data_IF_514685635608
#
_entry.id   IF_514685635608
#
_cell.length_a   1.000
_cell.length_b   1.000
_cell.length_c   1.000
_cell.angle_alpha   90.00
_cell.angle_beta   90.00
_cell.angle_gamma   90.00
#
_symmetry.space_group_name_H-M   'P 1'
#
loop_
_entity.id
_entity.type
_entity.pdbx_description
1 polymer ?
#
# COMPACT_ATOMS: atom_id res chain seq x y z
N UNK A 1 4.54 -48.32 -20.98
CA UNK A 1 4.65 -47.32 -20.11
C UNK A 1 5.75 -46.21 -20.38
N UNK A 2 4.68 -45.01 -21.13
CA UNK A 2 4.86 -43.64 -21.42
C UNK A 2 4.87 -42.79 -20.28
N UNK A 3 6.28 -42.48 -19.84
CA UNK A 3 6.26 -41.29 -18.81
C UNK A 3 5.96 -39.94 -19.20
N UNK A 4 4.64 -39.37 -18.97
CA UNK A 4 4.35 -38.20 -19.16
C UNK A 4 5.06 -37.09 -18.59
N UNK A 5 5.76 -36.12 -19.45
CA UNK A 5 6.79 -34.63 -18.86
C UNK A 5 5.95 -33.97 -17.89
N UNK A 6 6.21 -33.91 -16.91
CA UNK A 6 5.58 -32.69 -15.91
C UNK A 6 5.50 -31.33 -16.00
N UNK A 7 4.78 -30.84 -16.83
CA UNK A 7 4.24 -29.73 -17.09
C UNK A 7 5.35 -29.09 -16.75
N UNK A 8 6.74 -28.41 -17.31
CA UNK A 8 7.45 -27.13 -16.89
C UNK A 8 6.68 -25.61 -16.45
N UNK A 9 5.38 -25.47 -17.10
CA UNK A 9 4.15 -24.36 -16.81
C UNK A 9 4.10 -24.48 -14.85
N UNK A 10 3.72 -25.91 -14.52
CA UNK A 10 3.20 -25.87 -13.33
C UNK A 10 4.46 -25.39 -12.23
N UNK A 11 5.62 -26.03 -12.80
CA UNK A 11 6.72 -25.61 -11.93
C UNK A 11 7.17 -24.50 -11.59
N UNK A 12 7.03 -23.65 -12.83
CA UNK A 12 7.19 -21.82 -12.73
C UNK A 12 6.35 -21.12 -12.25
N UNK A 13 4.66 -21.85 -12.25
CA UNK A 13 3.88 -21.09 -11.19
C UNK A 13 3.92 -21.26 -9.72
N UNK A 14 4.39 -22.88 -9.33
CA UNK A 14 4.77 -23.17 -7.96
C UNK A 14 5.83 -22.60 -7.62
N UNK A 15 6.40 -22.24 -8.35
CA UNK A 15 8.12 -21.67 -7.86
C UNK A 15 7.95 -19.97 -7.88
N UNK A 16 7.39 -19.50 -8.09
CA UNK A 16 6.60 -17.72 -8.32
C UNK A 16 5.98 -17.75 -7.12
N UNK A 17 4.53 -18.35 -7.04
CA UNK A 17 3.71 -18.43 -5.78
C UNK A 17 4.59 -18.70 -4.25
N UNK A 18 5.47 -19.95 -4.08
CA UNK A 18 6.85 -19.82 -3.15
C UNK A 18 7.37 -18.93 -2.91
N UNK A 19 7.78 -18.22 -4.19
CA UNK A 19 8.96 -16.76 -3.73
C UNK A 19 8.22 -15.52 -3.39
N UNK A 20 6.59 -15.24 -3.52
CA UNK A 20 5.82 -14.44 -3.10
C UNK A 20 5.51 -14.99 -1.65
N UNK A 21 5.46 -15.34 -1.03
CA UNK A 21 4.84 -16.06 0.61
C UNK A 21 6.40 -15.89 0.71
N UNK A 22 7.68 -15.30 0.50
CA UNK A 22 8.82 -15.20 1.13
C UNK A 22 8.96 -13.43 1.30
N UNK A 23 8.62 -13.19 0.51
CA UNK A 23 8.41 -11.18 0.15
C UNK A 23 8.17 -10.86 1.21
N UNK A 24 9.19 -9.56 2.10
CA UNK A 24 8.50 -8.75 3.28
C UNK A 24 8.17 -7.67 2.50
N UNK A 25 7.28 -6.99 2.39
CA UNK A 25 6.48 -6.05 1.89
C UNK A 25 6.84 -5.11 3.25
N UNK A 26 7.41 -3.56 2.60
CA UNK A 26 7.64 -2.58 3.74
C UNK A 26 6.82 -1.46 2.88
N UNK A 27 5.58 -0.78 3.96
CA UNK A 27 5.28 0.35 3.81
C UNK A 27 6.21 1.87 4.14
N UNK A 28 6.82 2.39 3.08
CA UNK A 28 7.33 3.34 3.50
C UNK A 28 6.30 4.32 2.91
N UNK A 29 6.26 5.21 3.99
CA UNK A 29 5.28 6.63 3.87
C UNK A 29 6.56 7.93 3.52
N UNK A 30 6.84 8.05 2.03
CA UNK A 30 7.60 8.60 1.91
C UNK A 30 8.18 10.29 2.02
N UNK A 31 6.90 10.98 2.17
CA UNK A 31 6.07 12.22 2.37
C UNK A 31 4.63 12.33 3.43
N UNK A 32 4.63 13.42 3.94
CA UNK A 32 3.28 13.63 4.58
C UNK A 32 2.88 14.53 3.63
N UNK A 33 3.50 15.31 2.86
CA UNK A 33 2.69 15.99 1.82
C UNK A 33 1.59 15.26 1.08
N UNK A 34 0.59 15.93 0.60
CA UNK A 34 -0.42 15.39 -0.28
C UNK A 34 -1.31 16.62 -0.61
N UNK A 35 -1.92 16.45 -2.10
CA UNK A 35 -2.54 17.51 -2.67
C UNK A 35 -3.78 17.18 -2.64
N UNK A 36 -4.48 16.44 -1.46
CA UNK A 36 -5.62 16.12 -1.25
C UNK A 36 -5.75 16.33 0.36
N UNK A 37 -7.03 16.50 0.51
CA UNK A 37 -7.05 16.87 2.07
C UNK A 37 -8.54 15.71 2.75
N UNK A 38 -7.94 14.72 2.78
CA UNK A 38 -8.89 13.66 3.07
C UNK A 38 -9.29 13.85 4.56
N UNK A 39 -10.62 13.71 5.07
CA UNK A 39 -11.04 14.13 6.46
C UNK A 39 -10.60 12.97 7.00
N UNK A 40 -10.64 12.24 6.75
CA UNK A 40 -9.99 10.62 7.23
C UNK A 40 -8.66 9.98 7.73
N UNK A 41 -7.91 10.75 6.36
CA UNK A 41 -6.39 10.26 6.29
C UNK A 41 -6.08 10.30 7.74
N UNK A 42 -5.48 9.27 7.93
CA UNK A 42 -4.66 9.02 9.27
C UNK A 42 -2.76 9.11 9.12
N UNK A 43 -2.40 9.69 7.60
CA UNK A 43 -1.09 9.61 7.27
C UNK A 43 -0.93 11.04 7.75
N UNK A 44 -1.68 11.34 9.15
CA UNK A 44 -0.94 12.63 9.87
C UNK A 44 -0.14 12.88 10.56
N UNK A 45 1.30 13.04 10.59
CA UNK A 45 2.01 13.00 11.56
C UNK A 45 2.26 14.74 11.92
N UNK A 46 3.39 14.59 12.73
CA UNK A 46 3.59 15.91 13.47
C UNK A 46 4.92 16.63 12.65
N UNK A 47 4.44 17.71 11.58
CA UNK A 47 5.13 18.09 10.63
C UNK A 47 6.65 18.88 10.81
N UNK A 48 7.37 18.47 12.22
CA UNK A 48 8.10 19.02 12.74
C UNK A 48 9.26 18.56 12.29
N UNK A 49 10.42 18.53 11.10
CA UNK A 49 11.46 18.09 10.54
C UNK A 49 11.50 18.10 9.29
N UNK A 50 12.49 18.22 8.52
CA UNK A 50 13.22 17.95 7.28
C UNK A 50 12.94 16.50 6.65
N UNK A 51 12.32 16.15 6.06
CA UNK A 51 12.10 14.48 5.80
C UNK A 51 12.53 13.83 4.71
N UNK A 52 12.93 12.71 5.07
CA UNK A 52 14.02 12.47 4.81
C UNK A 52 14.72 11.88 3.33
N UNK A 53 13.22 11.82 2.25
CA UNK A 53 13.43 12.34 1.07
C UNK A 53 13.91 13.08 0.26
N UNK A 54 14.07 14.05 1.40
CA UNK A 54 14.75 15.37 0.64
C UNK A 54 16.73 15.44 0.89
N UNK A 55 17.10 14.09 1.44
CA UNK A 55 18.33 14.10 1.44
C UNK A 55 18.76 12.55 0.93
N UNK A 56 19.56 13.00 -0.28
CA UNK A 56 20.17 11.48 -0.94
C UNK A 56 21.14 10.62 -0.11
N UNK A 57 21.84 10.90 1.31
CA UNK A 57 22.60 10.21 2.12
C UNK A 57 21.79 9.19 3.00
N UNK A 58 20.37 10.45 3.30
CA UNK A 58 19.88 9.43 3.96
C UNK A 58 18.50 8.24 3.55
N UNK A 59 18.50 8.63 2.08
CA UNK A 59 17.72 7.86 1.10
C UNK A 59 18.69 5.95 1.71
N UNK A 60 19.91 6.36 0.63
CA UNK A 60 21.04 5.28 0.47
C UNK A 60 21.48 4.94 2.10
N UNK A 61 21.08 5.52 3.30
CA UNK A 61 21.26 4.96 4.45
C UNK A 61 19.44 3.94 5.21
N UNK A 62 19.16 4.56 4.59
CA UNK A 62 17.79 3.77 5.39
C UNK A 62 17.65 2.81 4.43
N UNK A 63 18.25 2.60 3.07
CA UNK A 63 18.30 1.67 2.39
C UNK A 63 19.08 -0.03 2.56
N UNK A 64 20.30 0.62 3.06
CA UNK A 64 21.22 -0.27 3.61
C UNK A 64 20.30 -0.80 5.10
N UNK A 65 19.63 0.05 5.76
CA UNK A 65 19.10 -0.71 7.01
C UNK A 65 18.02 -1.74 6.72
N UNK A 66 17.15 -1.05 5.90
CA UNK A 66 16.03 -2.07 5.23
C UNK A 66 16.23 -2.97 4.77
N UNK A 67 17.45 -3.55 3.98
CA UNK A 67 18.35 -4.59 3.68
C UNK A 67 18.22 -5.69 4.26
N UNK A 68 18.38 -5.37 6.20
CA UNK A 68 19.12 -5.84 7.00
C UNK A 68 17.61 -6.63 7.92
N UNK A 69 16.32 -6.63 7.03
CA UNK A 69 14.62 -6.14 7.79
C UNK A 69 14.79 -8.10 7.52
N UNK A 70 14.81 -8.83 6.39
CA UNK A 70 14.63 -9.97 6.53
C UNK A 70 15.31 -11.00 7.06
N UNK A 71 16.27 -11.02 7.11
CA UNK A 71 17.66 -11.46 8.37
C UNK A 71 16.73 -11.64 9.85
N UNK A 72 16.39 -10.12 10.08
CA UNK A 72 16.18 -9.96 11.61
C UNK A 72 14.78 -10.44 11.91
N UNK A 73 13.81 -10.39 10.93
CA UNK A 73 12.51 -11.04 11.11
C UNK A 73 12.71 -12.13 11.25
N UNK A 74 13.22 -12.80 10.15
CA UNK A 74 13.85 -14.29 10.30
C UNK A 74 14.30 -14.98 11.40
N UNK A 75 15.47 -13.91 12.25
CA UNK A 75 15.95 -14.37 13.42
C UNK A 75 14.38 -14.38 14.55
N UNK A 76 14.29 -13.42 15.22
CA UNK A 76 13.94 -12.78 16.15
C UNK A 76 12.13 -13.19 15.92
N UNK A 77 11.69 -13.33 14.76
CA UNK A 77 10.12 -13.55 14.93
C UNK A 77 9.79 -15.00 13.89
N UNK A 78 10.83 -16.06 13.59
CA UNK A 78 10.84 -17.05 13.30
C UNK A 78 9.51 -17.38 11.60
N UNK A 79 10.15 -16.09 10.46
CA UNK A 79 9.68 -15.79 9.67
C UNK A 79 10.60 -16.19 8.62
N UNK A 80 11.05 -16.64 7.51
CA UNK A 80 11.37 -17.27 6.45
C UNK A 80 11.82 -16.08 4.83
N UNK A 81 11.48 -14.69 5.07
CA UNK A 81 11.58 -14.02 4.24
C UNK A 81 13.29 -13.73 3.32
N UNK A 82 13.17 -13.66 2.20
CA UNK A 82 14.18 -13.76 1.36
C UNK A 82 14.24 -12.63 0.35
N UNK A 83 13.43 -11.92 0.14
CA UNK A 83 13.36 -10.66 -0.76
C UNK A 83 12.44 -9.42 -0.04
N UNK A 84 12.71 -8.53 -0.40
CA UNK A 84 11.71 -7.36 0.00
C UNK A 84 10.99 -6.68 -1.21
N UNK A 85 10.00 -6.27 -0.73
CA UNK A 85 9.21 -5.14 -1.52
C UNK A 85 8.69 -3.85 -1.10
N UNK A 86 9.79 -2.76 -1.62
CA UNK A 86 9.42 -1.36 -0.74
C UNK A 86 8.01 -0.79 -1.40
N UNK A 87 7.48 -0.80 -0.75
CA UNK A 87 5.93 -0.04 -1.13
C UNK A 87 5.74 0.96 -0.79
N UNK A 88 6.24 1.93 -1.88
CA UNK A 88 5.58 4.08 -1.66
C UNK A 88 4.89 4.11 -1.14
N UNK A 89 4.98 5.07 -0.35
CA UNK A 89 3.52 5.62 0.28
C UNK A 89 4.10 6.51 0.70
N UNK A 90 2.43 7.30 1.43
CA UNK A 90 2.45 8.46 1.94
C UNK A 90 1.50 9.14 2.12
N UNK A 91 1.28 10.32 1.92
CA UNK A 91 0.37 11.73 1.24
C UNK A 91 0.47 11.34 -0.35
N UNK A 92 0.91 12.37 -1.03
CA UNK A 92 0.87 11.71 -2.59
C UNK A 92 2.28 11.57 -2.99
N UNK A 93 2.75 10.42 -3.16
CA UNK A 93 4.32 9.69 -3.55
C UNK A 93 4.59 10.72 -4.75
N UNK A 94 3.86 10.76 -5.71
CA UNK A 94 4.00 11.52 -7.08
C UNK A 94 4.27 13.01 -6.99
N UNK A 95 4.39 13.44 -6.25
CA UNK A 95 4.81 14.98 -5.90
C UNK A 95 6.05 15.20 -5.79
N UNK A 96 6.99 14.49 -5.47
CA UNK A 96 8.11 14.94 -5.34
C UNK A 96 8.93 14.01 -6.57
N UNK A 97 8.93 14.42 -8.07
CA UNK A 97 9.17 13.41 -9.09
C UNK A 97 10.99 12.87 -8.68
N UNK A 98 11.73 13.96 -8.46
CA UNK A 98 13.14 13.88 -8.78
C UNK A 98 13.64 13.12 -7.42
N UNK A 99 13.37 13.33 -6.38
CA UNK A 99 13.29 12.51 -5.02
C UNK A 99 12.57 10.85 -5.79
N UNK A 100 11.72 10.78 -5.89
CA UNK A 100 10.96 9.87 -6.25
C UNK A 100 11.85 8.64 -7.18
N UNK A 101 12.62 9.38 -8.04
CA UNK A 101 13.46 9.09 -9.01
C UNK A 101 14.86 8.44 -8.34
N UNK A 102 15.00 9.32 -7.70
CA UNK A 102 16.33 8.42 -6.77
C UNK A 102 16.00 7.52 -5.90
N UNK A 103 14.81 7.63 -5.04
CA UNK A 103 14.26 6.28 -4.48
C UNK A 103 13.98 4.73 -5.21
N UNK A 104 13.73 5.19 -6.51
CA UNK A 104 13.41 4.48 -7.61
C UNK A 104 14.95 3.45 -7.80
N UNK A 105 16.16 4.57 -8.24
CA UNK A 105 17.51 4.15 -8.23
C UNK A 105 17.92 3.31 -7.48
N UNK A 106 17.95 3.92 -5.94
CA UNK A 106 18.45 3.29 -5.14
C UNK A 106 17.84 2.02 -4.11
N UNK A 107 16.79 2.11 -4.74
CA UNK A 107 15.85 0.70 -4.12
C UNK A 107 16.45 -0.20 -5.34
N UNK A 108 16.24 -0.26 -6.75
CA UNK A 108 16.67 -1.02 -7.39
C UNK A 108 18.36 -1.75 -7.39
N UNK A 109 18.83 -1.10 -7.08
CA UNK A 109 20.66 -1.27 -6.35
C UNK A 109 20.81 -2.08 -5.60
N UNK A 110 19.63 -1.92 -4.17
CA UNK A 110 19.42 -2.89 -3.45
C UNK A 110 18.45 -3.93 -3.67
N UNK A 111 18.00 -4.21 -5.05
CA UNK A 111 17.81 -5.05 -5.41
C UNK A 111 16.48 -5.61 -4.71
N UNK A 112 15.49 -4.33 -4.74
CA UNK A 112 14.27 -4.59 -4.00
C UNK A 112 13.35 -4.66 -4.85
N UNK A 113 12.50 -5.20 -4.60
CA UNK A 113 10.72 -5.12 -6.13
C UNK A 113 10.34 -3.57 -5.42
N UNK A 114 9.67 -2.98 -6.33
CA UNK A 114 8.90 -1.88 -6.19
C UNK A 114 7.63 -1.76 -5.95
N UNK A 115 6.55 -1.30 -5.60
CA UNK A 115 4.88 -1.23 -5.30
C UNK A 115 4.61 0.49 -4.77
N UNK A 116 3.76 0.73 -5.34
CA UNK A 116 3.31 1.85 -4.21
C UNK A 116 1.60 2.13 -4.81
N UNK A 117 1.36 2.91 -3.81
CA UNK A 117 -0.24 3.44 -3.89
C UNK A 117 -0.07 4.97 -3.71
N UNK A 118 -1.01 5.47 -4.81
CA UNK A 118 -1.40 6.94 -5.28
C UNK A 118 -2.89 7.27 -5.18
N UNK A 119 -2.79 8.57 -5.09
CA UNK A 119 -4.48 8.94 -5.36
C UNK A 119 -4.86 8.97 -6.44
N UNK A 120 -3.86 8.93 -7.66
CA UNK A 120 -4.21 8.69 -8.82
C UNK A 120 -3.94 10.34 -9.50
N UNK A 121 -3.94 11.72 -8.61
CA UNK A 121 -4.27 12.91 -9.60
C UNK A 121 -3.22 13.13 -10.26
N UNK A 122 -2.20 12.72 -10.34
CA UNK A 122 -1.04 13.56 -10.52
C UNK A 122 -0.30 12.59 -11.66
N UNK A 123 -1.23 11.33 -11.99
CA UNK A 123 -0.69 10.51 -12.92
C UNK A 123 -0.78 11.06 -14.48
N UNK A 124 -0.21 11.28 -14.75
CA UNK A 124 0.09 12.07 -16.34
C UNK A 124 0.94 10.76 -17.39
N UNK A 125 1.29 10.37 -18.70
CA UNK A 125 1.90 9.83 -19.46
C UNK A 125 3.11 9.43 -19.35
N UNK A 126 3.84 10.54 -18.11
CA UNK A 126 5.05 10.06 -18.23
C UNK A 126 5.60 9.52 -17.14
N UNK A 127 4.85 9.70 -15.53
CA UNK A 127 4.57 8.91 -14.90
C UNK A 127 3.57 7.31 -15.09
N UNK A 128 3.17 7.27 -16.20
CA UNK A 128 2.54 6.02 -16.73
C UNK A 128 3.56 5.32 -17.34
N UNK A 129 4.61 5.80 -17.90
CA UNK A 129 5.94 4.91 -18.87
C UNK A 129 6.56 4.60 -17.09
N UNK A 130 7.07 5.84 -16.36
CA UNK A 130 7.95 5.41 -15.08
C UNK A 130 7.16 4.33 -14.13
N UNK A 131 6.20 4.46 -14.01
CA UNK A 131 5.48 3.04 -13.31
C UNK A 131 5.72 1.76 -14.19
N UNK A 132 5.18 2.15 -15.19
CA UNK A 132 5.15 0.49 -16.24
C UNK A 132 6.84 -0.19 -16.25
N UNK A 133 7.98 0.67 -15.91
CA UNK A 133 9.30 0.39 -16.18
C UNK A 133 9.26 -0.34 -14.91
N UNK A 134 9.46 0.08 -13.92
CA UNK A 134 10.00 0.05 -12.41
C UNK A 134 9.18 -0.29 -11.60
N UNK A 135 7.56 -0.61 -11.49
CA UNK A 135 6.86 -1.39 -9.99
C UNK A 135 6.23 -2.60 -10.62
N UNK A 136 6.51 -3.59 -10.03
CA UNK A 136 5.47 -4.62 -9.75
C UNK A 136 4.15 -4.71 -10.09
N UNK A 137 3.85 -3.15 -8.94
CA UNK A 137 2.11 -3.12 -9.26
C UNK A 137 1.80 -1.34 -8.45
N UNK A 138 0.64 -0.99 -8.97
CA UNK A 138 0.17 0.63 -7.88
C UNK A 138 -0.90 0.20 -7.33
N UNK A 139 -1.73 0.60 -6.61
CA UNK A 139 -2.50 0.96 -5.85
C UNK A 139 -3.23 2.32 -6.30
N UNK A 140 -3.97 2.54 -6.75
CA UNK A 140 -5.02 3.66 -7.50
C UNK A 140 -6.01 3.50 -6.11
N UNK A 141 -6.11 4.64 -5.03
CA UNK A 141 -6.81 5.11 -4.24
C UNK A 141 -8.19 5.68 -4.49
N UNK A 142 -9.49 4.96 -4.60
CA UNK A 142 -11.09 5.32 -5.08
C UNK A 142 -11.99 4.95 -4.14
N UNK A 143 -12.38 5.87 -3.62
CA UNK A 143 -13.41 5.67 -2.61
C UNK A 143 -15.00 6.14 -3.28
N UNK A 144 -15.10 7.05 -4.29
CA UNK A 144 -16.11 6.98 -4.94
C UNK A 144 -16.27 7.28 -6.06
N UNK A 145 -17.19 7.31 -6.60
CA UNK A 145 -17.29 7.73 -8.22
C UNK A 145 -18.61 8.86 -8.66
N UNK A 146 -18.67 9.28 -7.13
CA UNK A 146 -19.49 10.63 -6.98
C UNK A 146 -19.11 11.88 -7.07
N UNK A 147 -19.12 13.12 -7.67
CA UNK A 147 -17.96 13.90 -7.66
C UNK A 147 -18.43 14.88 -6.28
N UNK A 148 -19.72 14.88 -5.51
CA UNK A 148 -20.09 15.29 -4.50
C UNK A 148 -19.36 15.01 -3.37
N UNK A 149 -19.60 13.28 -3.29
CA UNK A 149 -19.25 12.61 -2.02
C UNK A 149 -17.71 12.52 -2.16
N UNK A 150 -16.76 12.79 -3.59
CA UNK A 150 -15.36 13.16 -3.23
C UNK A 150 -14.85 14.13 -2.92
N UNK A 151 -16.03 15.42 -3.22
CA UNK A 151 -15.42 16.90 -2.82
C UNK A 151 -15.53 16.62 -0.75
N UNK A 152 -16.95 16.12 -0.59
CA UNK A 152 -17.31 16.17 0.80
C UNK A 152 -16.27 15.23 1.32
N UNK A 153 -15.87 14.30 0.50
CA UNK A 153 -14.71 13.42 2.04
C UNK A 153 -13.39 14.62 1.95
N UNK A 154 -12.89 15.17 0.85
CA UNK A 154 -11.74 16.32 0.92
C UNK A 154 -10.66 15.25 -0.15
N UNK A 155 -11.42 14.21 -1.33
CA UNK A 155 -10.69 13.87 -2.38
C UNK A 155 -10.77 14.34 -3.66
N UNK A 156 -9.93 15.87 -3.27
CA UNK A 156 -9.81 16.66 -4.24
C UNK A 156 -7.97 17.38 -4.40
N UNK A 157 -8.23 17.99 -5.19
CA UNK A 157 -6.82 19.18 -5.90
C UNK A 157 -7.79 20.35 -6.66
N UNK A 158 -7.68 21.56 -5.56
CA UNK A 158 -8.24 22.82 -5.94
C UNK A 158 -9.76 22.33 -6.04
N UNK A 159 -10.61 21.91 -5.57
CA UNK A 159 -12.01 21.65 -6.03
C UNK A 159 -11.76 20.47 -7.70
N UNK A 160 -11.00 20.38 -7.85
CA UNK A 160 -10.98 18.98 -9.18
C UNK A 160 -10.83 17.86 -8.46
N UNK A 161 -11.97 16.84 -8.94
CA UNK A 161 -11.75 15.67 -8.86
C UNK A 161 -11.32 14.96 -9.78
N UNK A 162 -10.36 14.24 -9.72
CA UNK A 162 -9.90 13.08 -10.55
C UNK A 162 -11.41 12.07 -11.07
N UNK A 163 -11.53 12.15 -11.93
CA UNK A 163 -12.36 11.19 -13.30
C UNK A 163 -12.13 10.00 -13.16
N UNK A 164 -13.25 9.00 -12.94
CA UNK A 164 -13.35 7.76 -12.75
C UNK A 164 -12.34 7.48 -15.03
N UNK A 165 -13.07 8.25 -15.80
CA UNK A 165 -12.52 7.88 -16.83
C UNK A 165 -11.07 7.98 -17.09
N UNK A 166 -10.25 9.58 -16.78
CA UNK A 166 -9.04 9.70 -16.28
C UNK A 166 -8.29 8.20 -15.30
N UNK A 167 -8.96 7.93 -14.54
CA UNK A 167 -8.31 6.62 -13.70
C UNK A 167 -7.91 5.46 -15.20
N UNK A 168 -9.49 5.12 -15.91
CA UNK A 168 -9.38 4.00 -16.48
C UNK A 168 -8.23 4.38 -17.89
N UNK A 169 -7.86 5.47 -18.03
CA UNK A 169 -7.20 6.40 -18.97
C UNK A 169 -5.66 6.27 -19.21
N UNK A 170 -5.06 6.20 -17.37
CA UNK A 170 -3.88 5.89 -17.24
C UNK A 170 -3.69 4.70 -16.93
N UNK A 171 -4.71 3.46 -16.41
CA UNK A 171 -4.48 2.44 -16.21
C UNK A 171 -4.08 1.36 -17.73
N UNK A 172 -4.77 2.16 -18.59
CA UNK A 172 -4.88 1.86 -20.03
C UNK A 172 -3.68 1.87 -20.53
N UNK A 173 -2.66 3.08 -20.49
CA UNK A 173 -1.72 3.47 -21.03
C UNK A 173 -0.94 2.70 -19.98
N UNK A 174 -0.63 2.28 -18.58
CA UNK A 174 0.36 1.90 -17.92
C UNK A 174 0.36 0.23 -18.69
N UNK A 175 -0.91 -0.04 -18.75
CA UNK A 175 -0.99 -1.64 -18.89
C UNK A 175 -0.48 -1.87 -20.08
N UNK A 176 -0.65 -1.01 -21.77
CA UNK A 176 0.12 -0.85 -23.07
C UNK A 176 1.29 -0.99 -22.43
N UNK A 177 2.00 -0.28 -21.75
CA UNK A 177 3.73 -0.49 -21.32
C UNK A 177 4.28 -1.99 -20.91
N UNK A 178 3.51 -2.40 -19.39
CA UNK A 178 3.49 -3.53 -19.02
C UNK A 178 1.80 -3.91 -18.43
N UNK A 179 2.17 -5.31 -19.48
CA UNK A 179 0.71 -6.06 -19.25
C UNK A 179 0.65 -6.87 -17.93
N UNK A 180 1.60 -7.14 -17.46
CA UNK A 180 2.53 -8.08 -16.42
C UNK A 180 2.11 -6.98 -14.66
N UNK A 181 1.66 -6.11 -15.21
CA UNK A 181 1.82 -4.94 -13.86
C UNK A 181 0.61 -5.35 -13.84
N UNK A 182 0.71 -5.33 -11.63
CA UNK A 182 -0.53 -5.43 -10.78
C UNK A 182 -1.05 -4.19 -10.82
N UNK A 183 -2.61 -3.93 -10.93
CA UNK A 183 -3.22 -2.94 -10.78
C UNK A 183 -4.18 -3.31 -9.40
N UNK A 184 -4.24 -2.56 -8.66
CA UNK A 184 -4.80 -2.81 -7.17
C UNK A 184 -5.68 -1.42 -7.21
N UNK A 185 -7.22 -1.50 -6.58
CA UNK A 185 -8.03 -0.54 -6.27
C UNK A 185 -7.80 -0.57 -4.31
N UNK A 186 -7.63 0.59 -4.35
CA UNK A 186 -7.66 0.72 -2.44
C UNK A 186 -9.05 1.81 -1.49
N UNK A 187 -10.01 1.32 -1.63
CA UNK A 187 -11.33 1.79 -0.94
C UNK A 187 -11.30 2.03 0.46
N UNK A 188 -11.33 3.34 1.23
CA UNK A 188 -11.61 3.76 2.34
C UNK A 188 -13.15 3.76 2.62
N UNK A 189 -13.62 2.83 3.32
CA UNK A 189 -15.49 2.68 3.89
C UNK A 189 -15.59 3.62 4.52
N UNK A 190 -16.48 4.78 4.79
CA UNK A 190 -16.93 5.78 5.91
C UNK A 190 -18.34 6.39 5.93
N UNK A 191 -18.70 7.20 6.67
CA UNK A 191 -20.31 7.52 6.28
C UNK A 191 -20.68 8.30 5.12
N UNK A 192 -19.89 8.64 3.89
CA UNK A 192 -20.20 8.89 3.38
C UNK A 192 -20.74 8.26 1.90
N UNK A 193 -19.52 6.95 1.81
CA UNK A 193 -19.69 6.34 0.94
C UNK A 193 -20.20 4.91 0.80
N UNK A 194 -20.27 4.52 2.26
CA UNK A 194 -20.64 2.91 2.16
C UNK A 194 -22.03 2.81 2.00
N UNK A 195 -23.04 3.49 1.46
CA UNK A 195 -24.06 3.21 0.45
C UNK A 195 -23.81 3.09 -0.87
N UNK A 196 -22.75 3.62 -1.28
CA UNK A 196 -22.43 3.49 -3.32
C UNK A 196 -22.08 2.41 -3.54
N UNK A 197 -22.35 1.87 -4.85
CA UNK A 197 -21.46 0.89 -5.72
C UNK A 197 -20.86 1.22 -6.53
N UNK A 198 -19.44 0.97 -6.48
CA UNK A 198 -18.46 0.88 -6.80
C UNK A 198 -17.98 -0.16 -8.30
N UNK A 199 -19.08 -0.91 -8.45
CA UNK A 199 -19.30 -2.40 -9.28
C UNK A 199 -18.82 -2.20 -10.36
N UNK A 200 -19.64 -1.43 -11.39
CA UNK A 200 -19.26 -0.65 -12.81
C UNK A 200 -17.44 -0.35 -12.94
N UNK A 201 -17.13 0.58 -12.15
CA UNK A 201 -15.48 1.08 -12.29
C UNK A 201 -15.01 -0.04 -11.95
N UNK A 202 -15.13 -1.11 -10.69
CA UNK A 202 -14.14 -2.16 -11.04
C UNK A 202 -14.13 -2.88 -11.98
N UNK A 203 -15.45 -3.80 -12.35
CA UNK A 203 -15.55 -4.45 -13.41
C UNK A 203 -14.61 -3.85 -14.88
N UNK A 204 -14.75 -2.61 -15.15
CA UNK A 204 -14.13 -1.71 -16.02
C UNK A 204 -12.18 -1.64 -15.82
N UNK A 205 -11.89 -1.58 -14.80
CA UNK A 205 -10.95 -1.91 -13.87
C UNK A 205 -10.11 -2.55 -13.86
N UNK A 206 -11.08 -3.89 -13.67
CA UNK A 206 -10.26 -5.58 -13.63
C UNK A 206 -8.87 -5.40 -12.86
N UNK A 207 -8.93 -5.28 -11.42
CA UNK A 207 -7.93 -5.16 -10.84
C UNK A 207 -8.09 -6.78 -10.37
N UNK A 208 -6.47 -6.76 -10.38
CA UNK A 208 -6.11 -8.15 -9.24
C UNK A 208 -6.10 -8.31 -8.39
N UNK A 209 -6.79 -7.12 -7.03
CA UNK A 209 -7.08 -6.83 -6.02
C UNK A 209 -7.84 -5.98 -5.82
N UNK A 210 -9.19 -6.00 -4.94
CA UNK A 210 -9.53 -4.46 -4.63
C UNK A 210 -9.73 -4.50 -3.40
N UNK A 211 -8.72 -3.98 -2.11
CA UNK A 211 -8.67 -3.70 -1.21
C UNK A 211 -10.00 -2.81 -0.35
N UNK A 212 -10.64 -3.19 0.33
CA UNK A 212 -11.35 -2.52 0.94
C UNK A 212 -11.24 -2.21 2.58
N UNK A 213 -11.03 -1.10 3.40
CA UNK A 213 -10.86 -0.57 4.45
C UNK A 213 -11.86 -0.10 5.06
N UNK A 214 -12.19 -0.68 6.13
CA UNK A 214 -12.99 -0.28 7.13
C UNK A 214 -12.25 1.33 7.77
N UNK A 215 -12.86 2.06 7.46
CA UNK A 215 -12.17 3.86 8.14
C UNK A 215 -11.48 3.79 9.41
N UNK A 216 -10.40 4.02 9.60
CA UNK A 216 -9.80 3.67 10.59
C UNK A 216 -9.80 4.98 11.38
N UNK A 217 -10.30 5.22 13.00
CA UNK A 217 -10.64 6.46 13.82
C UNK A 217 -9.50 6.59 14.38
N UNK A 218 -7.87 6.82 14.32
CA UNK A 218 -6.79 7.07 14.60
C UNK A 218 -6.61 8.10 14.82
N UNK A 219 -6.70 9.36 13.65
CA UNK A 219 -6.82 10.95 13.84
C UNK A 219 -8.12 11.46 14.11
N UNK A 220 -9.34 11.13 13.43
CA UNK A 220 -10.42 11.32 13.59
C UNK A 220 -11.62 10.14 13.94
N UNK A 221 -12.73 10.36 14.21
CA UNK A 221 -13.70 9.98 14.20
C UNK A 221 -15.22 10.41 13.08
N UNK A 222 -14.67 11.30 12.84
CA UNK A 222 -16.15 11.96 11.71
C UNK A 222 -16.87 11.48 11.04
N UNK A 223 -15.89 10.58 10.33
CA UNK A 223 -16.20 9.59 9.21
C UNK A 223 -16.56 8.14 9.64
N UNK A 224 -16.31 7.70 10.87
CA UNK A 224 -16.78 6.75 11.44
C UNK A 224 -17.61 5.75 10.85
N UNK A 225 -17.99 4.63 10.53
CA UNK A 225 -18.91 3.59 10.30
C UNK A 225 -18.74 2.71 11.11
N UNK A 226 -20.38 2.08 11.38
CA UNK A 226 -20.53 0.59 12.19
C UNK A 226 -19.79 -0.69 11.21
N UNK A 227 -19.57 -1.61 12.29
CA UNK A 227 -19.97 -2.99 11.32
C UNK A 227 -21.05 -3.24 10.89
N UNK A 228 -21.84 -3.47 10.80
CA UNK A 228 -23.14 -3.23 10.16
C UNK A 228 -22.93 -2.64 8.36
N UNK A 229 -22.73 -1.28 8.97
CA UNK A 229 -22.52 -0.55 7.40
C UNK A 229 -21.55 -0.81 6.57
N UNK A 230 -20.22 -1.41 7.45
CA UNK A 230 -19.16 -1.97 6.37
C UNK A 230 -19.85 -3.49 6.04
N UNK A 231 -20.31 -3.94 6.71
CA UNK A 231 -20.99 -5.19 5.83
C UNK A 231 -21.89 -5.21 4.78
N UNK A 232 -22.61 -3.78 5.07
CA UNK A 232 -23.50 -3.64 3.82
C UNK A 232 -22.99 -3.11 2.48
N UNK A 233 -21.27 -2.34 2.69
CA UNK A 233 -21.05 -2.24 1.55
C UNK A 233 -20.45 -3.31 0.79
N UNK A 234 -19.73 -4.44 1.68
CA UNK A 234 -19.54 -5.67 1.33
C UNK A 234 -20.46 -6.32 0.14
N UNK A 235 -21.58 -6.64 0.91
CA UNK A 235 -22.49 -7.29 0.58
C UNK A 235 -23.23 -6.65 -0.48
N UNK A 236 -22.98 -5.25 -0.71
CA UNK A 236 -23.45 -4.74 -2.37
C UNK A 236 -22.53 -5.21 -3.39
N UNK A 237 -21.39 -5.61 -3.22
CA UNK A 237 -20.11 -5.77 -4.12
C UNK A 237 -20.23 -7.20 -4.28
N UNK A 238 -21.02 -8.32 -3.36
CA UNK A 238 -20.63 -9.82 -3.33
C UNK A 238 -20.40 -10.56 -4.23
N UNK A 239 -20.69 -10.31 -5.41
CA UNK A 239 -20.68 -10.81 -7.11
C UNK A 239 -19.01 -10.63 -7.26
N UNK A 240 -18.30 -9.46 -6.51
CA UNK A 240 -17.07 -8.96 -7.08
C UNK A 240 -16.14 -9.38 -5.71
N UNK A 241 -16.32 -10.60 -4.95
CA UNK A 241 -16.14 -11.43 -3.90
C UNK A 241 -14.93 -11.94 -3.84
N UNK A 242 -14.23 -12.49 -5.08
CA UNK A 242 -13.25 -12.72 -5.54
C UNK A 242 -12.23 -11.69 -5.70
N UNK A 243 -12.72 -10.75 -5.72
CA UNK A 243 -11.23 -9.68 -6.05
C UNK A 243 -11.31 -8.52 -4.74
N UNK A 244 -12.63 -9.14 -4.11
CA UNK A 244 -12.63 -8.55 -2.51
C UNK A 244 -11.76 -8.44 -1.50
N UNK A 245 -10.40 -7.74 -0.68
CA UNK A 245 -9.75 -8.20 0.19
C UNK A 245 -10.55 -7.14 1.25
N UNK A 246 -11.30 -7.32 2.15
CA UNK A 246 -11.27 -6.38 2.86
C UNK A 246 -10.60 -6.49 4.39
N UNK A 247 -10.59 -5.34 4.57
CA UNK A 247 -10.12 -5.36 6.76
C UNK A 247 -10.46 -4.57 7.34
N UNK A 248 -11.08 -4.89 8.40
CA UNK A 248 -11.36 -4.37 9.60
C UNK A 248 -10.36 -3.11 10.36
N UNK A 249 -11.22 -2.86 11.38
CA UNK A 249 -10.03 -1.91 12.05
C UNK A 249 -8.82 -3.11 12.83
N UNK A 250 -9.53 -4.32 13.63
CA UNK A 250 -8.16 -5.45 14.28
C UNK A 250 -7.39 -5.59 13.04
N UNK A 251 -7.70 -6.24 11.91
CA UNK A 251 -6.63 -6.31 11.43
C UNK A 251 -5.59 -5.51 10.60
N UNK A 252 -6.32 -4.01 10.54
CA UNK A 252 -5.18 -3.07 10.17
C UNK A 252 -4.20 -3.05 11.62
N UNK A 253 -4.15 -2.91 12.65
CA UNK A 253 -3.04 -2.48 13.83
C UNK A 253 -2.23 -3.82 13.84
N UNK A 254 -1.05 -2.96 13.92
CA UNK A 254 0.30 -3.82 14.41
C UNK A 254 0.35 -5.07 13.23
N UNK A 255 -0.14 -4.91 12.33
CA UNK A 255 0.01 -5.50 10.81
C UNK A 255 0.24 -5.54 9.45
N UNK A 256 1.13 -4.24 9.82
CA UNK A 256 2.25 -3.93 8.86
C UNK A 256 3.32 -3.55 8.60
N UNK A 257 4.54 -3.83 8.21
CA UNK A 257 5.68 -2.74 8.53
C UNK A 257 5.94 -1.56 8.02
N UNK A 258 5.95 -0.50 8.67
CA UNK A 258 5.50 0.83 7.83
C UNK A 258 7.17 1.39 8.32
N UNK A 259 7.39 2.50 7.76
CA UNK A 259 8.25 3.29 7.77
C UNK A 259 7.60 5.28 7.49
N UNK A 260 7.38 5.97 8.56
CA UNK A 260 7.03 7.28 8.23
C UNK A 260 8.26 8.19 7.23
N UNK A 261 8.05 9.35 6.94
CA UNK A 261 8.70 10.21 6.21
C UNK A 261 10.16 10.74 6.89
N UNK A 262 10.25 10.68 8.10
CA UNK A 262 11.04 11.01 9.09
C UNK A 262 12.61 9.45 9.10
N UNK A 263 11.97 8.09 9.00
CA UNK A 263 12.71 7.16 8.51
C UNK A 263 12.32 6.51 9.76
N UNK A 264 11.40 6.54 10.73
CA UNK A 264 11.19 5.86 11.74
C UNK A 264 10.27 4.74 11.73
N UNK A 265 10.21 3.55 12.51
CA UNK A 265 9.11 2.16 12.07
C UNK A 265 7.59 2.83 13.21
N UNK A 266 6.74 3.15 12.75
CA UNK A 266 5.31 3.15 13.28
C UNK A 266 4.40 2.19 13.21
N UNK A 267 3.58 2.47 14.18
CA UNK A 267 2.25 1.07 13.88
C UNK A 267 1.41 2.07 14.65
N UNK A 268 0.17 1.41 14.06
CA UNK A 268 -1.17 2.21 14.65
C UNK A 268 -1.90 1.17 15.67
N UNK A 269 -1.24 1.77 16.82
CA UNK A 269 -1.76 0.89 18.31
C UNK A 269 -3.24 1.52 18.51
N UNK A 270 -4.13 0.91 19.05
CA UNK A 270 -5.54 1.20 19.99
C UNK A 270 -5.36 1.48 21.18
N UNK A 271 -4.33 1.02 21.97
CA UNK A 271 -4.02 1.14 23.73
C UNK A 271 -3.10 1.86 23.66
N UNK A 272 -2.84 3.30 23.04
CA UNK A 272 -1.98 4.67 23.19
C UNK A 272 -3.52 5.37 23.00
N UNK A 273 -3.96 6.16 23.47
CA UNK A 273 -4.36 7.30 23.34
C UNK A 273 -4.30 8.56 22.33
N UNK A 274 -2.63 8.60 22.17
CA UNK A 274 -1.84 9.31 20.37
C UNK A 274 -1.94 8.37 19.45
N UNK A 275 -2.49 7.45 18.92
CA UNK A 275 -2.90 6.86 17.75
C UNK A 275 -1.90 6.15 17.42
N UNK A 276 -0.48 6.47 17.29
CA UNK A 276 0.98 5.90 17.22
C UNK A 276 1.91 5.78 17.75
N UNK A 277 2.79 4.60 17.67
CA UNK A 277 3.76 4.17 18.19
C UNK A 277 4.53 4.29 16.82
N UNK A 278 5.89 4.98 18.04
CA UNK A 278 7.27 5.64 16.96
C UNK A 278 8.53 4.90 17.58
N UNK A 279 9.09 4.48 16.44
CA UNK A 279 10.73 3.91 17.16
C UNK A 279 11.63 5.59 16.72
N UNK A 280 12.82 5.05 17.34
CA UNK A 280 13.77 6.45 16.59
C UNK A 280 13.94 6.14 15.44
N UNK A 281 14.66 7.03 14.92
CA UNK A 281 14.73 6.62 13.32
C UNK A 281 15.96 5.68 13.23
N UNK A 282 15.81 5.23 11.81
CA UNK A 282 16.44 4.04 11.78
C UNK A 282 17.82 4.35 11.64
N UNK A 283 18.10 5.14 10.62
CA UNK A 283 19.32 5.93 10.09
C UNK A 283 20.24 6.43 11.23
N UNK A 284 19.52 6.54 12.38
CA UNK A 284 20.18 6.83 13.45
C UNK A 284 20.79 5.76 14.54
N UNK A 285 19.70 4.67 15.31
CA UNK A 285 20.37 3.42 15.76
C UNK A 285 20.11 2.35 15.22
N UNK A 286 20.35 2.75 13.74
CA UNK A 286 19.75 1.08 13.01
C UNK A 286 18.51 0.10 13.00
N UNK A 287 18.54 -0.51 11.93
CA UNK A 287 17.12 -1.39 11.86
C UNK A 287 16.66 -2.36 13.01
N UNK A 288 17.88 -3.02 13.46
CA UNK A 288 17.66 -4.00 14.79
C UNK A 288 17.43 -3.14 15.67
N UNK A 289 17.86 -1.91 16.10
CA UNK A 289 17.41 -1.38 17.32
C UNK A 289 15.89 -0.90 17.33
N UNK A 290 15.58 0.12 16.45
CA UNK A 290 14.76 0.25 16.20
C UNK A 290 13.66 -0.39 15.88
N UNK A 291 13.55 -1.54 15.57
CA UNK A 291 12.75 -2.70 15.09
C UNK A 291 12.00 -2.88 16.55
N UNK A 292 12.73 -3.43 17.97
CA UNK A 292 12.69 -3.36 19.29
C UNK A 292 11.50 -2.52 19.70
N UNK A 293 11.80 -1.38 19.48
CA UNK A 293 10.90 -0.12 19.73
C UNK A 293 9.59 0.10 19.23
N UNK A 294 9.13 -0.77 18.48
CA UNK A 294 7.65 -1.20 18.04
C UNK A 294 7.12 -2.69 17.70
N UNK A 295 5.93 -2.40 18.18
CA UNK A 295 5.35 -4.43 18.13
C UNK A 295 4.91 -4.48 16.16
N UNK A 296 5.31 -5.67 16.12
CA UNK A 296 4.52 -6.23 14.54
C UNK A 296 4.16 -7.52 14.94
N UNK A 297 2.89 -7.96 15.00
CA UNK A 297 2.32 -8.84 15.33
C UNK A 297 2.78 -9.94 13.77
N UNK A 298 3.22 -11.04 13.70
CA UNK A 298 3.77 -11.67 12.49
C UNK A 298 2.89 -12.64 12.21
N UNK A 299 1.76 -12.83 12.81
CA UNK A 299 0.81 -13.66 12.93
C UNK A 299 -0.43 -12.68 12.17
N UNK A 300 -0.44 -12.16 12.00
CA UNK A 300 -1.23 -10.85 11.22
C UNK A 300 -1.09 -10.29 10.47
N UNK A 301 0.82 -10.26 10.31
CA UNK A 301 1.27 -9.57 8.42
C UNK A 301 1.51 -11.07 8.06
N UNK A 302 1.72 -12.56 8.63
CA UNK A 302 1.59 -13.25 7.92
C UNK A 302 0.12 -13.64 6.91
N UNK A 303 -1.12 -13.13 7.75
CA UNK A 303 -2.44 -13.59 7.57
C UNK A 303 -2.70 -12.77 6.07
N UNK A 304 -2.51 -11.35 6.37
CA UNK A 304 -2.22 -10.33 5.68
C UNK A 304 -1.43 -10.96 4.34
N UNK A 305 -0.60 -10.91 4.64
CA UNK A 305 -0.23 -11.50 2.94
C UNK A 305 0.39 -13.07 2.37
N UNK A 306 0.31 -13.86 3.16
CA UNK A 306 -0.17 -15.33 2.63
C UNK A 306 -1.23 -16.04 2.28
N UNK A 307 -2.29 -15.90 3.24
CA UNK A 307 -3.61 -15.92 2.91
C UNK A 307 -4.48 -15.51 2.01
N UNK A 308 -3.73 -14.97 0.99
CA UNK A 308 -4.20 -14.50 -0.51
C UNK A 308 -4.03 -15.79 -1.16
N UNK A 309 -3.56 -16.38 -1.41
CA UNK A 309 -3.50 -17.53 -2.34
C UNK A 309 -4.09 -18.73 -2.11
N UNK A 310 -4.92 -18.67 -1.07
CA UNK A 310 -5.78 -19.84 -1.16
C UNK A 310 -7.03 -19.78 -1.97
N UNK A 311 -7.37 -18.37 -2.16
CA UNK A 311 -8.81 -18.40 -2.70
C UNK A 311 -8.65 -18.67 -4.35
N UNK A 312 -7.77 -18.86 -4.75
CA UNK A 312 -7.92 -19.26 -6.56
C UNK A 312 -7.70 -20.71 -6.69
N UNK A 313 -7.75 -21.28 -5.89
CA UNK A 313 -7.62 -23.07 -5.90
C UNK A 313 -9.47 -23.50 -6.54
#
# INVERSE_FOLDING_TARGET
MKVFPYNICQIYLSTRENMKNQELTINWHITEACNYSCRYCFAKWNKNGKELLHSSASIEALMREIAKLPMLLNRYRGTDFQSIRLNLVGGEPLLYKEQMMQIIRVARNHGFALSMVSNGSLLDDEWCEIIAHNFQSIGISIDSIDTKTNLSIGRHAKNHVTSSEKVLQNIGIIRKQNPNIGIKINTVVNRLNYQESLHSLIEKVNPYKWKIFKMLPIVTDNLSITDNQFQLFLENHRTLSHLIYSENNDEMVDSYVMIDSFGRFFQNSLQKCSGYQYSQPICLIGAEAALQEVFVDARKYRKRYFTLYQKTG
#
